data_IF_167259731416
#
_entry.id   IF_167259731416
#
_cell.length_a   1.000
_cell.length_b   1.000
_cell.length_c   1.000
_cell.angle_alpha   90.00
_cell.angle_beta   90.00
_cell.angle_gamma   90.00
#
_symmetry.space_group_name_H-M   'P 1'
#
loop_
_entity.id
_entity.type
_entity.pdbx_description
1 polymer ?
#
# COMPACT_ATOMS: atom_id res chain seq x y z
N UNK A 1 -6.39 -14.06 -16.88
CA UNK A 1 -5.87 -14.26 -15.40
C UNK A 1 -6.92 -13.13 -14.04
N UNK A 2 -7.56 -13.70 -13.69
CA UNK A 2 -8.96 -13.68 -13.19
C UNK A 2 -8.61 -14.24 -11.49
N UNK A 3 -8.33 -12.74 -10.67
CA UNK A 3 -7.77 -12.95 -9.26
C UNK A 3 -6.68 -12.42 -8.90
N UNK A 4 -5.81 -12.30 -9.68
CA UNK A 4 -4.67 -11.78 -8.81
C UNK A 4 -4.78 -10.40 -8.15
N UNK A 5 -5.06 -9.52 -8.40
CA UNK A 5 -5.00 -7.98 -8.08
C UNK A 5 -6.60 -8.17 -7.29
N UNK A 6 -6.83 -7.37 -6.17
CA UNK A 6 -7.96 -7.05 -5.05
C UNK A 6 -8.42 -5.78 -5.22
N UNK A 7 -9.52 -5.22 -5.18
CA UNK A 7 -9.95 -3.71 -4.80
C UNK A 7 -9.72 -3.51 -3.38
N UNK A 8 -8.58 -2.54 -2.60
CA UNK A 8 -8.62 -2.37 -1.60
C UNK A 8 -9.55 -0.97 -1.97
N UNK A 9 -10.17 -0.93 -0.46
CA UNK A 9 -11.39 0.45 -0.91
C UNK A 9 -10.69 1.01 0.16
N UNK A 10 -9.81 1.47 0.85
CA UNK A 10 -9.47 2.07 1.76
C UNK A 10 -8.42 2.67 1.13
N UNK A 11 -7.39 1.99 0.08
CA UNK A 11 -6.37 2.58 -0.42
C UNK A 11 -6.89 3.14 -1.56
N UNK A 12 -8.16 2.90 -2.12
CA UNK A 12 -8.75 3.18 -3.45
C UNK A 12 -7.73 2.66 -4.36
N UNK A 13 -6.67 1.63 -4.39
CA UNK A 13 -6.25 1.21 -5.66
C UNK A 13 -6.54 -1.00 -5.63
N UNK A 14 -6.29 -1.26 -6.69
CA UNK A 14 -5.99 -3.00 -6.35
C UNK A 14 -4.55 -3.27 -6.11
N UNK A 15 -4.53 -4.49 -4.95
CA UNK A 15 -3.09 -4.98 -4.85
C UNK A 15 -3.17 -6.14 -5.28
N UNK A 16 -2.16 -6.62 -4.84
CA UNK A 16 -1.41 -8.08 -5.69
C UNK A 16 -1.96 -9.00 -4.74
N UNK A 17 -2.72 -10.01 -4.53
CA UNK A 17 -3.14 -10.76 -4.15
C UNK A 17 -2.57 -12.44 -4.42
N UNK A 18 -0.83 -12.64 -4.30
CA UNK A 18 -0.95 -13.86 -5.21
C UNK A 18 -1.61 -15.41 -4.45
N UNK A 19 -1.92 -16.39 -5.05
CA UNK A 19 -2.35 -17.41 -4.53
C UNK A 19 -1.10 -18.80 -4.31
N UNK A 20 -0.30 -18.58 -5.12
CA UNK A 20 1.41 -19.33 -4.80
C UNK A 20 2.60 -18.61 -4.73
N UNK A 21 3.96 -18.81 -4.37
CA UNK A 21 5.05 -18.43 -4.30
C UNK A 21 5.37 -17.88 -5.82
N UNK A 22 5.72 -16.61 -5.77
CA UNK A 22 6.25 -16.00 -7.04
C UNK A 22 6.95 -17.00 -7.64
N UNK A 23 7.70 -17.55 -7.63
CA UNK A 23 9.04 -18.89 -7.94
C UNK A 23 8.14 -20.13 -8.64
N UNK A 24 6.88 -19.76 -8.35
CA UNK A 24 5.82 -20.70 -9.07
C UNK A 24 4.89 -20.31 -10.07
N UNK A 25 4.99 -19.67 -10.49
CA UNK A 25 4.21 -18.58 -11.50
C UNK A 25 5.74 -19.29 -12.53
N UNK A 26 4.50 -19.00 -13.88
CA UNK A 26 5.33 -18.90 -14.83
C UNK A 26 6.25 -17.89 -15.27
N UNK A 27 7.42 -17.79 -16.48
CA UNK A 27 8.02 -16.31 -16.91
C UNK A 27 6.86 -15.58 -17.23
N UNK A 28 5.64 -15.96 -18.33
CA UNK A 28 4.77 -15.37 -18.90
C UNK A 28 3.61 -14.17 -17.93
N UNK A 29 3.17 -15.62 -16.71
CA UNK A 29 2.38 -14.95 -15.53
C UNK A 29 3.56 -14.10 -14.65
N UNK A 30 4.46 -13.99 -14.28
CA UNK A 30 5.46 -13.02 -13.56
C UNK A 30 5.08 -12.11 -14.89
N UNK A 31 5.79 -12.20 -15.73
CA UNK A 31 5.90 -10.41 -17.27
C UNK A 31 4.45 -9.70 -16.72
N UNK A 32 3.72 -10.86 -16.92
CA UNK A 32 1.95 -10.09 -16.69
C UNK A 32 1.30 -9.39 -15.23
N UNK A 33 1.90 -10.01 -14.75
CA UNK A 33 1.74 -9.50 -13.13
C UNK A 33 2.87 -8.62 -12.85
N UNK A 34 3.66 -8.57 -13.46
CA UNK A 34 4.60 -7.12 -13.18
C UNK A 34 3.65 -6.00 -13.78
N UNK A 35 3.95 -6.26 -15.03
CA UNK A 35 3.10 -5.27 -16.37
C UNK A 35 1.56 -4.79 -15.38
N UNK A 36 0.89 -5.49 -14.92
CA UNK A 36 -0.33 -4.81 -14.56
C UNK A 36 -0.21 -3.76 -13.36
N UNK A 37 0.93 -4.46 -12.21
CA UNK A 37 1.52 -3.73 -10.93
C UNK A 37 2.22 -2.45 -11.52
N UNK A 38 2.86 -2.47 -12.44
CA UNK A 38 3.69 -1.23 -12.94
C UNK A 38 2.73 -0.29 -12.91
N UNK A 39 1.53 -0.62 -13.94
CA UNK A 39 0.15 0.48 -14.21
C UNK A 39 -0.51 0.99 -12.94
N UNK A 40 -1.01 -0.07 -12.16
CA UNK A 40 -1.61 0.18 -10.90
C UNK A 40 -0.74 1.51 -10.03
N UNK A 41 0.70 0.69 -9.78
CA UNK A 41 1.70 1.92 -9.01
C UNK A 41 1.87 3.46 -10.04
N UNK A 42 2.27 3.20 -11.12
CA UNK A 42 2.26 4.31 -11.65
C UNK A 42 0.94 5.31 -11.12
N UNK A 43 -0.32 4.91 -10.42
CA UNK A 43 -1.48 5.74 -10.14
C UNK A 43 -1.15 6.30 -8.69
N UNK A 44 -0.56 5.48 -7.90
CA UNK A 44 -0.51 5.75 -6.49
C UNK A 44 0.05 7.15 -6.20
N UNK A 45 0.86 8.03 -7.03
CA UNK A 45 1.31 9.62 -6.47
C UNK A 45 0.51 10.50 -6.81
N UNK A 46 -0.47 9.74 -7.53
CA UNK A 46 -1.84 10.87 -7.78
C UNK A 46 -2.68 10.58 -6.85
N UNK A 47 -2.83 9.13 -6.04
CA UNK A 47 -3.83 9.02 -5.26
C UNK A 47 -3.54 9.33 -4.07
N UNK A 48 -2.42 9.49 -3.74
CA UNK A 48 -1.30 10.11 -2.65
C UNK A 48 -1.82 12.05 -2.66
N UNK A 49 -1.94 12.37 -3.88
CA UNK A 49 -2.00 14.07 -3.67
C UNK A 49 -2.89 14.06 -3.54
N UNK A 50 -4.21 13.53 -3.75
CA UNK A 50 -5.66 14.04 -3.64
C UNK A 50 -5.58 13.68 -2.05
N UNK A 51 -5.24 12.58 -1.61
CA UNK A 51 -5.53 12.54 0.35
C UNK A 51 -4.68 13.81 0.59
N UNK A 52 -3.41 13.88 0.39
CA UNK A 52 -2.89 15.11 0.98
C UNK A 52 -3.46 16.43 0.82
N UNK A 53 -4.29 16.68 -0.12
CA UNK A 53 -5.09 17.82 -0.16
C UNK A 53 -5.99 17.89 1.30
N UNK A 54 -6.45 16.82 0.91
CA UNK A 54 -7.84 16.34 1.80
C UNK A 54 -7.24 16.56 3.33
N UNK A 55 -6.43 16.17 3.49
CA UNK A 55 -5.79 16.25 4.68
C UNK A 55 -5.30 17.66 5.34
N UNK A 56 -4.34 18.80 4.20
CA UNK A 56 -4.59 20.07 4.28
C UNK A 56 -6.10 20.57 4.95
N UNK A 57 -6.89 20.39 4.17
CA UNK A 57 -8.26 21.16 3.93
C UNK A 57 -8.90 20.67 5.96
N UNK A 58 -8.91 19.53 6.24
CA UNK A 58 -8.80 18.92 7.49
C UNK A 58 -8.34 19.49 8.51
N UNK A 59 -7.13 20.08 8.04
CA UNK A 59 -6.25 20.49 9.02
C UNK A 59 -6.06 21.96 9.23
N UNK A 60 -6.19 22.60 7.91
CA UNK A 60 -6.94 23.99 8.08
C UNK A 60 -8.47 24.15 9.35
N UNK A 61 -9.11 23.32 9.23
CA UNK A 61 -10.70 23.29 9.88
C UNK A 61 -10.60 23.26 11.24
N UNK A 62 -9.18 22.22 11.42
CA UNK A 62 -9.29 22.17 12.80
C UNK A 62 -8.40 23.16 13.48
N UNK A 63 -7.33 23.85 12.93
CA UNK A 63 -6.95 25.50 13.47
C UNK A 63 -7.96 26.39 13.49
N UNK A 64 -9.16 26.37 13.20
CA UNK A 64 -10.28 27.13 13.26
C UNK A 64 -11.31 26.71 14.86
N UNK A 65 -11.19 25.11 14.77
CA UNK A 65 -12.05 24.43 15.54
C UNK A 65 -11.90 25.00 16.80
N UNK A 66 -13.00 25.28 17.39
CA UNK A 66 -12.86 25.13 19.26
C UNK A 66 -13.97 24.06 20.07
N UNK A 67 -14.73 23.43 19.35
CA UNK A 67 -15.50 22.36 19.91
C UNK A 67 -14.78 20.92 20.27
N UNK A 68 -14.27 20.74 21.45
CA UNK A 68 -13.31 19.87 21.69
C UNK A 68 -13.77 18.21 20.99
N UNK A 69 -14.91 18.15 20.69
CA UNK A 69 -15.42 16.66 20.27
C UNK A 69 -15.56 16.30 18.81
N UNK A 70 -15.20 17.82 18.14
CA UNK A 70 -14.91 18.00 16.70
C UNK A 70 -13.36 18.00 16.50
N UNK A 71 -12.85 18.78 17.24
CA UNK A 71 -11.73 18.46 17.22
C UNK A 71 -11.17 17.19 16.92
N UNK A 72 -11.26 16.35 18.25
CA UNK A 72 -11.36 15.04 18.61
C UNK A 72 -11.65 14.13 17.05
N UNK A 73 -12.33 14.23 16.34
CA UNK A 73 -13.24 13.86 15.30
C UNK A 73 -12.14 14.04 14.21
N UNK A 74 -11.34 15.57 13.90
CA UNK A 74 -10.81 16.20 12.28
C UNK A 74 -9.45 15.48 12.97
N UNK A 75 -9.05 15.07 14.04
CA UNK A 75 -7.87 14.76 14.74
C UNK A 75 -7.77 12.99 13.85
N UNK A 76 -8.74 12.38 14.26
CA UNK A 76 -8.78 10.65 14.13
C UNK A 76 -8.89 10.68 12.42
N UNK A 77 -9.65 11.48 11.44
CA UNK A 77 -9.55 11.65 10.26
C UNK A 77 -8.41 12.08 9.28
N UNK A 78 -7.54 12.75 10.21
CA UNK A 78 -6.39 13.30 9.31
C UNK A 78 -5.57 12.16 9.55
N UNK A 79 -5.48 11.26 10.85
CA UNK A 79 -4.32 10.58 11.39
C UNK A 79 -5.12 9.07 10.52
N UNK A 80 -6.13 9.00 10.30
CA UNK A 80 -6.94 7.66 9.14
C UNK A 80 -5.58 7.95 7.96
N UNK A 81 -6.14 9.08 7.62
CA UNK A 81 -5.80 9.64 5.80
C UNK A 81 -4.31 9.47 5.76
N UNK A 82 -3.29 10.01 6.64
CA UNK A 82 -2.13 9.79 7.06
C UNK A 82 -1.72 8.26 6.87
N UNK A 83 -2.14 7.45 7.62
CA UNK A 83 -2.22 5.80 7.53
C UNK A 83 -2.25 5.40 6.54
N UNK A 84 -3.12 5.91 5.21
CA UNK A 84 -3.50 5.39 4.09
C UNK A 84 -2.72 6.13 3.04
N UNK A 85 -1.86 7.39 3.41
CA UNK A 85 -0.72 7.61 2.79
C UNK A 85 0.51 7.05 2.68
N UNK A 86 1.08 6.84 4.08
CA UNK A 86 2.04 5.71 4.15
C UNK A 86 1.89 4.49 3.85
N UNK A 87 0.63 3.59 3.79
CA UNK A 87 0.17 2.17 3.15
C UNK A 87 0.49 2.64 1.72
N UNK A 88 -0.19 3.77 1.07
CA UNK A 88 0.22 3.76 -0.35
C UNK A 88 1.72 3.79 -1.03
N UNK A 89 2.30 4.56 -0.10
CA UNK A 89 4.13 4.62 -0.13
C UNK A 89 4.56 3.15 0.09
N UNK A 90 4.30 2.32 0.78
CA UNK A 90 4.94 1.09 0.88
C UNK A 90 4.58 0.48 -0.43
N UNK A 91 3.65 0.71 -0.98
CA UNK A 91 3.02 -0.40 -1.77
C UNK A 91 3.87 0.20 -3.30
N UNK A 92 4.21 1.53 -3.24
CA UNK A 92 4.67 2.25 -4.06
C UNK A 92 6.00 1.84 -4.73
N UNK A 93 6.95 1.41 -3.33
CA UNK A 93 8.28 1.37 -3.40
C UNK A 93 8.57 -0.59 -3.35
N UNK A 94 7.03 -1.09 -2.98
CA UNK A 94 7.36 -2.55 -2.91
C UNK A 94 7.59 -3.01 -4.35
N UNK A 95 8.99 -3.45 -4.54
CA UNK A 95 9.10 -4.63 -6.19
C UNK A 95 8.54 -5.74 -5.63
N UNK A 96 8.34 -6.43 -6.73
CA UNK A 96 7.91 -7.87 -6.41
C UNK A 96 9.05 -8.52 -6.92
N UNK A 97 9.69 -8.52 -5.77
CA UNK A 97 11.24 -9.10 -5.85
C UNK A 97 11.71 -10.45 -6.81
N UNK A 98 12.25 -10.06 -7.77
CA UNK A 98 13.17 -11.48 -8.32
C UNK A 98 13.74 -11.82 -7.32
N UNK A 99 13.78 -12.94 -6.95
CA UNK A 99 14.28 -14.07 -5.96
C UNK A 99 15.10 -13.34 -4.65
N UNK A 100 14.46 -12.92 -3.78
CA UNK A 100 15.76 -12.33 -2.32
C UNK A 100 16.13 -14.47 -2.21
N UNK A 101 17.71 -13.89 -1.69
CA UNK A 101 18.26 -15.32 -1.27
C UNK A 101 18.03 -16.17 -0.68
N UNK A 102 17.60 -17.49 -0.68
CA UNK A 102 17.32 -18.41 0.10
C UNK A 102 18.30 -18.18 1.63
N UNK A 103 17.61 -17.82 3.03
CA UNK A 103 17.95 -17.86 4.30
C UNK A 103 18.51 -19.43 3.83
N UNK A 104 20.03 -19.34 4.24
CA UNK A 104 20.35 -20.40 4.42
C UNK A 104 20.25 -21.43 6.01
N UNK A 105 19.14 -22.05 6.62
CA UNK A 105 19.14 -22.25 8.29
C UNK A 105 20.12 -23.40 8.28
N UNK A 106 21.43 -22.99 9.05
CA UNK A 106 22.21 -23.43 9.70
C UNK A 106 21.61 -24.11 10.79
N UNK A 107 21.33 -25.31 10.89
CA UNK A 107 20.95 -26.49 11.74
C UNK A 107 22.30 -25.92 13.15
N UNK A 108 21.89 -24.76 14.11
CA UNK A 108 22.82 -24.85 15.80
C UNK A 108 22.40 -26.49 16.10
N UNK A 109 23.53 -27.37 16.12
CA UNK A 109 23.62 -28.13 17.01
C UNK A 109 24.45 -27.75 18.02
N UNK A 110 23.27 -27.86 18.98
CA UNK A 110 23.57 -27.91 20.30
C UNK A 110 24.17 -29.16 20.85
N UNK A 111 25.25 -29.20 21.95
CA UNK A 111 26.02 -29.82 22.80
C UNK A 111 25.20 -30.72 24.21
#
# INVERSE_FOLDING_TARGET
MNGIFIDDKRLGIRVPQLDKHWEDYSAEEQEAILLEWEAIRGMIPDRIAVLEREINQKQDELGEEHDFERSCRLNADIAELASIVNDLWIWYRTIPSVSAPAKTSTPVRRP
#
